data_IF_073712203765
#
_entry.id   IF_073712203765
#
_cell.length_a   1.000
_cell.length_b   1.000
_cell.length_c   1.000
_cell.angle_alpha   90.00
_cell.angle_beta   90.00
_cell.angle_gamma   90.00
#
_symmetry.space_group_name_H-M   'P 1'
#
loop_
_entity.id
_entity.type
_entity.pdbx_description
1 polymer ?
2 non-polymer ?
3 non-polymer ?
4 water ?
#
# COMPACT_ATOMS: atom_id res chain seq x y z
N UNK A 22 10.84 -6.53 11.48
CA UNK A 22 10.12 -5.33 12.05
C UNK A 22 10.07 -4.24 11.01
N UNK A 23 8.86 -3.80 10.70
CA UNK A 23 8.62 -2.89 9.59
C UNK A 23 8.96 -1.47 9.97
N UNK A 24 9.79 -0.83 9.16
CA UNK A 24 10.22 0.52 9.40
C UNK A 24 9.65 1.51 8.39
N UNK A 25 9.09 1.04 7.27
CA UNK A 25 8.47 1.90 6.26
C UNK A 25 7.19 1.24 5.78
N UNK A 26 6.09 1.99 5.79
CA UNK A 26 4.83 1.58 5.18
C UNK A 26 4.55 2.56 4.03
N UNK A 27 4.45 2.00 2.82
CA UNK A 27 4.19 2.73 1.62
C UNK A 27 2.76 2.44 1.17
N UNK A 28 2.02 3.47 0.82
CA UNK A 28 0.75 3.29 0.13
C UNK A 28 0.85 3.74 -1.31
N UNK A 29 0.36 2.91 -2.23
CA UNK A 29 0.44 3.24 -3.66
C UNK A 29 -0.82 3.90 -4.23
N UNK A 30 -0.59 4.70 -5.26
CA UNK A 30 -1.67 5.44 -5.92
C UNK A 30 -1.13 6.46 -6.90
N UNK A 31 -2.04 7.20 -7.51
CA UNK A 31 -1.69 8.30 -8.40
C UNK A 31 -2.01 9.63 -7.72
N UNK A 32 -1.28 10.68 -8.06
CA UNK A 32 -1.43 12.03 -7.49
C UNK A 32 -2.62 12.75 -8.07
N UNK A 33 -3.19 13.65 -7.28
CA UNK A 33 -4.20 14.55 -7.80
C UNK A 33 -5.62 14.20 -7.43
N UNK A 34 -6.47 15.23 -7.38
CA UNK A 34 -7.85 15.05 -6.97
C UNK A 34 -8.63 14.03 -7.82
N UNK A 35 -8.34 13.99 -9.12
CA UNK A 35 -9.09 13.13 -10.02
C UNK A 35 -8.93 11.64 -9.76
N UNK A 36 -7.84 11.25 -9.10
CA UNK A 36 -7.54 9.85 -8.90
C UNK A 36 -7.89 9.34 -7.51
N UNK A 37 -8.28 10.24 -6.61
CA UNK A 37 -8.36 9.90 -5.18
C UNK A 37 -9.29 8.72 -4.86
N UNK A 38 -10.39 8.59 -5.59
CA UNK A 38 -11.42 7.55 -5.31
C UNK A 38 -11.25 6.31 -6.16
N UNK A 39 -10.27 6.29 -7.04
CA UNK A 39 -10.04 5.15 -7.94
C UNK A 39 -9.46 3.93 -7.22
N UNK A 40 -9.79 2.75 -7.75
CA UNK A 40 -9.29 1.48 -7.22
C UNK A 40 -7.76 1.46 -7.05
N UNK A 41 -7.03 2.08 -7.99
CA UNK A 41 -5.58 2.03 -8.00
C UNK A 41 -5.01 2.86 -6.87
N UNK A 42 -5.86 3.59 -6.13
CA UNK A 42 -5.45 4.34 -4.93
C UNK A 42 -5.76 3.65 -3.61
N UNK A 43 -6.09 2.35 -3.65
CA UNK A 43 -6.47 1.63 -2.42
C UNK A 43 -5.38 1.74 -1.35
N UNK A 44 -4.14 1.67 -1.76
CA UNK A 44 -3.01 1.80 -0.83
C UNK A 44 -2.94 3.14 -0.15
N UNK A 45 -3.22 4.20 -0.89
CA UNK A 45 -3.34 5.52 -0.26
C UNK A 45 -4.46 5.51 0.79
N UNK A 46 -5.59 4.86 0.51
CA UNK A 46 -6.67 4.84 1.50
C UNK A 46 -6.20 4.28 2.81
N UNK A 47 -5.44 3.18 2.73
CA UNK A 47 -4.94 2.54 3.95
C UNK A 47 -3.96 3.45 4.70
N UNK A 48 -3.00 4.05 3.99
CA UNK A 48 -2.02 4.86 4.64
C UNK A 48 -2.61 6.17 5.19
N UNK A 49 -3.58 6.73 4.49
CA UNK A 49 -4.29 7.93 4.96
C UNK A 49 -4.94 7.64 6.32
N UNK A 50 -5.61 6.48 6.40
CA UNK A 50 -6.34 6.10 7.62
C UNK A 50 -5.36 5.75 8.72
N UNK A 51 -4.25 5.09 8.38
CA UNK A 51 -3.20 4.77 9.37
C UNK A 51 -2.58 6.05 9.95
N UNK A 52 -2.29 7.01 9.07
CA UNK A 52 -1.75 8.31 9.51
C UNK A 52 -2.70 8.99 10.47
N UNK A 53 -3.98 9.03 10.12
CA UNK A 53 -4.97 9.70 10.97
C UNK A 53 -5.01 9.02 12.34
N UNK A 54 -5.06 7.69 12.32
CA UNK A 54 -5.12 6.90 13.54
C UNK A 54 -3.91 7.16 14.43
N UNK A 55 -2.75 7.37 13.82
CA UNK A 55 -1.49 7.57 14.53
C UNK A 55 -1.23 9.05 14.91
N UNK A 56 -2.10 9.95 14.48
CA UNK A 56 -1.92 11.38 14.71
C UNK A 56 -0.76 11.98 13.94
N UNK A 57 -0.44 11.38 12.79
CA UNK A 57 0.67 11.81 11.96
C UNK A 57 0.11 12.65 10.83
N UNK A 58 0.86 13.66 10.40
CA UNK A 58 0.45 14.50 9.29
C UNK A 58 1.36 14.25 8.09
N UNK A 59 0.77 13.79 6.99
CA UNK A 59 1.51 13.59 5.75
C UNK A 59 1.80 14.95 5.11
N UNK A 60 3.08 15.17 4.81
CA UNK A 60 3.55 16.42 4.20
C UNK A 60 4.40 16.14 2.97
N UNK A 61 4.33 17.05 2.01
CA UNK A 61 5.15 16.95 0.81
C UNK A 61 6.62 17.04 1.18
N UNK A 62 7.40 16.03 0.82
CA UNK A 62 8.82 15.96 1.09
C UNK A 62 9.54 15.74 -0.25
N UNK A 63 10.15 16.80 -0.79
CA UNK A 63 10.73 16.67 -2.12
C UNK A 63 11.83 15.62 -2.15
N UNK A 64 12.52 15.41 -1.03
CA UNK A 64 13.59 14.41 -1.01
C UNK A 64 13.05 13.00 -1.34
N UNK A 65 11.80 12.75 -0.98
CA UNK A 65 11.22 11.43 -1.18
C UNK A 65 10.18 11.37 -2.29
N UNK A 66 10.01 12.46 -3.03
CA UNK A 66 9.07 12.51 -4.15
C UNK A 66 7.68 12.08 -3.74
N UNK A 67 7.23 12.53 -2.58
CA UNK A 67 5.89 12.18 -2.17
C UNK A 67 5.50 12.74 -0.82
N UNK A 68 4.32 12.33 -0.35
CA UNK A 68 3.87 12.73 0.97
C UNK A 68 4.48 11.78 2.02
N UNK A 69 4.90 12.33 3.14
CA UNK A 69 5.75 11.66 4.09
C UNK A 69 5.38 12.07 5.50
N UNK A 70 5.45 11.09 6.41
CA UNK A 70 5.38 11.36 7.86
C UNK A 70 6.23 10.37 8.62
N UNK A 71 6.84 10.82 9.72
CA UNK A 71 7.47 9.92 10.66
C UNK A 71 6.49 9.68 11.79
N UNK A 72 5.92 8.49 11.82
CA UNK A 72 4.81 8.16 12.70
C UNK A 72 5.32 7.40 13.89
N UNK A 73 4.59 7.48 15.00
CA UNK A 73 4.82 6.62 16.16
C UNK A 73 3.69 5.61 16.17
N UNK A 74 4.01 4.34 15.90
CA UNK A 74 3.01 3.29 15.81
C UNK A 74 3.34 2.20 16.81
N UNK A 75 2.49 2.06 17.82
CA UNK A 75 2.64 0.98 18.80
C UNK A 75 4.05 0.93 19.39
N UNK A 76 4.58 2.11 19.68
CA UNK A 76 5.88 2.24 20.33
C UNK A 76 7.08 2.25 19.39
N UNK A 77 6.82 2.14 18.09
CA UNK A 77 7.90 2.11 17.10
C UNK A 77 7.85 3.33 16.20
N UNK A 78 9.03 3.76 15.77
CA UNK A 78 9.17 4.82 14.78
C UNK A 78 9.01 4.20 13.39
N UNK A 79 7.96 4.59 12.67
CA UNK A 79 7.68 4.01 11.34
C UNK A 79 7.44 5.12 10.33
N UNK A 80 8.19 5.09 9.23
CA UNK A 80 7.99 6.08 8.18
C UNK A 80 6.79 5.73 7.37
N UNK A 81 6.00 6.73 7.00
CA UNK A 81 4.82 6.56 6.14
C UNK A 81 5.04 7.32 4.85
N UNK A 82 4.75 6.67 3.72
CA UNK A 82 5.02 7.30 2.42
C UNK A 82 3.90 7.04 1.41
N UNK A 83 3.47 8.09 0.74
CA UNK A 83 2.62 8.02 -0.45
C UNK A 83 3.31 8.69 -1.62
N UNK A 84 3.93 7.91 -2.52
CA UNK A 84 4.64 8.54 -3.63
C UNK A 84 3.72 9.39 -4.48
N UNK A 85 4.24 10.51 -4.98
CA UNK A 85 3.48 11.43 -5.84
C UNK A 85 4.09 11.48 -7.23
N UNK A 86 4.56 10.32 -7.68
CA UNK A 86 5.31 10.15 -8.89
C UNK A 86 4.49 9.68 -10.09
N UNK A 87 3.18 9.39 -9.86
CA UNK A 87 2.37 8.50 -10.71
C UNK A 87 2.77 7.04 -10.41
N UNK A 88 1.81 6.13 -10.61
CA UNK A 88 1.98 4.75 -10.16
C UNK A 88 3.25 4.11 -10.69
N UNK A 89 3.51 4.26 -12.00
CA UNK A 89 4.61 3.54 -12.66
C UNK A 89 5.99 4.06 -12.33
N UNK A 90 6.06 5.16 -11.55
CA UNK A 90 7.34 5.73 -11.11
C UNK A 90 7.50 5.67 -9.58
N UNK A 91 6.65 4.88 -8.91
CA UNK A 91 6.64 4.80 -7.45
C UNK A 91 8.00 4.40 -6.86
N UNK A 92 8.75 3.59 -7.60
CA UNK A 92 10.07 3.17 -7.14
C UNK A 92 11.05 4.30 -6.89
N UNK A 93 10.97 5.39 -7.65
CA UNK A 93 11.86 6.54 -7.43
C UNK A 93 11.66 7.11 -6.03
N UNK A 94 10.42 7.08 -5.60
CA UNK A 94 10.05 7.57 -4.24
C UNK A 94 10.53 6.61 -3.12
N UNK A 95 10.20 5.33 -3.27
CA UNK A 95 10.53 4.35 -2.26
C UNK A 95 12.05 4.25 -2.07
N UNK A 96 12.85 4.23 -3.16
CA UNK A 96 14.26 3.98 -3.03
C UNK A 96 14.93 5.22 -2.43
N UNK A 97 14.43 6.42 -2.73
CA UNK A 97 14.98 7.63 -2.16
C UNK A 97 14.89 7.58 -0.65
N UNK A 98 13.73 7.16 -0.13
CA UNK A 98 13.54 7.07 1.32
C UNK A 98 14.34 5.90 1.90
N UNK A 99 14.27 4.75 1.26
CA UNK A 99 14.94 3.55 1.79
C UNK A 99 16.44 3.78 1.89
N UNK A 100 17.04 4.39 0.87
CA UNK A 100 18.50 4.66 0.93
C UNK A 100 18.85 5.73 1.94
N UNK A 101 17.99 6.73 2.09
CA UNK A 101 18.23 7.79 3.05
C UNK A 101 18.25 7.30 4.49
N UNK A 102 17.30 6.45 4.85
CA UNK A 102 17.22 5.94 6.23
C UNK A 102 17.82 4.54 6.41
N UNK A 103 18.43 4.00 5.35
CA UNK A 103 19.06 2.67 5.35
C UNK A 103 18.04 1.59 5.78
N UNK A 104 16.95 1.55 5.03
CA UNK A 104 15.86 0.58 5.24
C UNK A 104 15.95 -0.52 4.20
N UNK A 105 15.94 -1.77 4.67
CA UNK A 105 16.03 -2.93 3.79
C UNK A 105 14.67 -3.30 3.23
N UNK A 106 14.66 -3.99 2.07
CA UNK A 106 13.37 -4.46 1.55
C UNK A 106 12.54 -5.26 2.57
N UNK A 107 13.18 -6.07 3.40
CA UNK A 107 12.48 -6.88 4.38
C UNK A 107 11.83 -6.07 5.50
N UNK A 108 12.18 -4.78 5.57
CA UNK A 108 11.68 -3.84 6.56
C UNK A 108 10.61 -2.92 5.95
N UNK A 109 10.21 -3.17 4.71
CA UNK A 109 9.24 -2.35 3.98
C UNK A 109 7.93 -3.12 3.78
N UNK A 110 6.81 -2.43 4.03
CA UNK A 110 5.49 -2.94 3.70
C UNK A 110 4.86 -2.01 2.67
N UNK A 111 4.41 -2.58 1.56
CA UNK A 111 3.74 -1.84 0.49
C UNK A 111 2.26 -2.25 0.42
N UNK A 112 1.38 -1.31 0.70
CA UNK A 112 -0.07 -1.49 0.57
C UNK A 112 -0.50 -1.10 -0.84
N UNK A 113 -1.21 -2.01 -1.51
CA UNK A 113 -1.62 -1.81 -2.91
C UNK A 113 -2.90 -2.54 -3.24
N UNK A 114 -3.55 -2.09 -4.30
CA UNK A 114 -4.70 -2.75 -4.88
C UNK A 114 -4.29 -4.07 -5.54
N UNK A 115 -5.08 -5.10 -5.30
CA UNK A 115 -4.80 -6.44 -5.81
C UNK A 115 -5.95 -6.97 -6.67
N UNK A 116 -5.71 -7.08 -7.98
CA UNK A 116 -6.69 -7.59 -8.93
C UNK A 116 -7.03 -9.05 -8.66
N UNK A 117 -6.08 -9.80 -8.12
CA UNK A 117 -6.25 -11.26 -7.97
C UNK A 117 -6.87 -11.69 -6.66
N UNK A 118 -7.42 -10.74 -5.92
CA UNK A 118 -8.23 -11.03 -4.75
C UNK A 118 -9.55 -10.29 -4.89
N UNK A 119 -10.64 -10.85 -4.33
CA UNK A 119 -11.92 -10.17 -4.45
C UNK A 119 -12.03 -8.96 -3.53
N UNK A 120 -12.96 -8.03 -3.84
CA UNK A 120 -13.25 -6.98 -2.88
C UNK A 120 -13.62 -7.58 -1.52
N UNK A 121 -13.02 -7.08 -0.44
CA UNK A 121 -13.31 -7.57 0.88
C UNK A 121 -12.24 -8.50 1.41
N UNK A 122 -11.35 -8.94 0.54
CA UNK A 122 -10.17 -9.73 0.93
C UNK A 122 -8.94 -8.86 1.11
N UNK A 123 -8.14 -9.17 2.14
CA UNK A 123 -6.83 -8.56 2.32
C UNK A 123 -5.84 -9.62 2.81
N UNK A 124 -4.61 -9.58 2.28
CA UNK A 124 -3.60 -10.57 2.62
C UNK A 124 -2.26 -9.91 2.78
N UNK A 125 -1.43 -10.50 3.65
CA UNK A 125 -0.06 -10.09 3.87
C UNK A 125 0.86 -11.12 3.25
N UNK A 126 1.83 -10.67 2.44
CA UNK A 126 2.75 -11.59 1.76
C UNK A 126 4.12 -10.98 1.58
N UNK A 127 5.17 -11.80 1.70
CA UNK A 127 6.55 -11.37 1.42
C UNK A 127 6.90 -11.78 0.00
N UNK A 128 7.26 -10.83 -0.83
CA UNK A 128 7.59 -11.10 -2.24
C UNK A 128 6.40 -11.52 -3.07
N UNK A 129 6.67 -12.31 -4.12
CA UNK A 129 5.61 -12.92 -4.93
C UNK A 129 5.41 -12.36 -6.34
N UNK A 130 6.36 -11.59 -6.84
CA UNK A 130 6.18 -10.99 -8.17
C UNK A 130 5.17 -9.85 -8.16
N UNK A 131 5.07 -9.14 -9.29
CA UNK A 131 4.28 -7.92 -9.34
C UNK A 131 2.81 -8.16 -9.68
N UNK A 132 2.50 -9.33 -10.24
CA UNK A 132 1.14 -9.61 -10.65
C UNK A 132 0.63 -8.59 -11.65
N UNK A 133 1.54 -8.06 -12.48
CA UNK A 133 1.21 -7.05 -13.49
C UNK A 133 1.05 -5.61 -13.00
N UNK A 134 1.21 -5.41 -11.70
CA UNK A 134 0.98 -4.09 -11.09
C UNK A 134 2.19 -3.21 -11.37
N UNK A 135 1.97 -2.10 -12.07
CA UNK A 135 3.09 -1.23 -12.48
C UNK A 135 3.82 -0.50 -11.33
N UNK A 136 3.14 -0.30 -10.21
CA UNK A 136 3.79 0.28 -9.03
C UNK A 136 4.75 -0.71 -8.39
N UNK A 137 4.28 -1.92 -8.16
CA UNK A 137 5.16 -2.97 -7.67
C UNK A 137 6.34 -3.22 -8.61
N UNK A 138 6.09 -3.25 -9.92
CA UNK A 138 7.16 -3.45 -10.88
C UNK A 138 8.26 -2.42 -10.67
N UNK A 139 7.87 -1.16 -10.54
CA UNK A 139 8.87 -0.08 -10.44
C UNK A 139 9.61 -0.11 -9.11
N UNK A 140 8.91 -0.44 -8.04
CA UNK A 140 9.55 -0.58 -6.70
C UNK A 140 10.57 -1.70 -6.70
N UNK A 141 10.20 -2.86 -7.22
CA UNK A 141 11.12 -3.98 -7.29
C UNK A 141 12.35 -3.64 -8.15
N UNK A 142 12.13 -2.91 -9.25
CA UNK A 142 13.26 -2.46 -10.09
C UNK A 142 14.20 -1.54 -9.34
N UNK A 143 13.67 -0.48 -8.71
CA UNK A 143 14.52 0.47 -8.00
C UNK A 143 15.22 -0.09 -6.78
N UNK A 144 14.55 -0.99 -6.04
CA UNK A 144 15.19 -1.66 -4.89
C UNK A 144 16.14 -2.81 -5.26
N UNK A 145 16.09 -3.22 -6.53
CA UNK A 145 16.81 -4.42 -6.99
C UNK A 145 16.43 -5.65 -6.16
N UNK A 146 15.16 -5.71 -5.76
CA UNK A 146 14.65 -6.78 -4.92
C UNK A 146 13.14 -6.77 -4.94
N UNK A 147 12.54 -7.96 -5.01
CA UNK A 147 11.10 -8.14 -4.80
C UNK A 147 10.77 -8.44 -3.32
N UNK A 148 11.78 -8.58 -2.48
CA UNK A 148 11.62 -9.14 -1.11
C UNK A 148 11.23 -8.12 -0.08
N UNK A 149 10.13 -7.42 -0.38
CA UNK A 149 9.47 -6.55 0.56
C UNK A 149 8.06 -7.10 0.80
N UNK A 150 7.48 -6.71 1.93
CA UNK A 150 6.13 -7.18 2.32
C UNK A 150 5.09 -6.40 1.58
N UNK A 151 3.96 -7.05 1.33
CA UNK A 151 2.84 -6.40 0.68
C UNK A 151 1.56 -6.64 1.46
N UNK A 152 0.75 -5.60 1.55
CA UNK A 152 -0.61 -5.69 2.03
C UNK A 152 -1.48 -5.58 0.78
N UNK A 153 -1.99 -6.73 0.37
CA UNK A 153 -2.71 -6.89 -0.87
C UNK A 153 -4.19 -6.62 -0.59
N UNK A 154 -4.73 -5.51 -1.10
CA UNK A 154 -6.12 -5.10 -0.84
C UNK A 154 -6.95 -5.49 -2.07
N UNK A 155 -7.79 -6.51 -1.93
CA UNK A 155 -8.54 -7.02 -3.07
C UNK A 155 -9.47 -5.98 -3.67
N UNK A 156 -9.43 -5.82 -5.00
CA UNK A 156 -10.38 -4.98 -5.75
C UNK A 156 -11.18 -5.78 -6.79
N UNK A 157 -10.90 -7.08 -6.91
CA UNK A 157 -11.42 -7.89 -7.99
C UNK A 157 -10.80 -7.57 -9.34
N UNK A 158 -11.29 -8.28 -10.37
CA UNK A 158 -10.75 -8.23 -11.71
C UNK A 158 -11.89 -7.97 -12.69
N UNK A 159 -11.63 -7.23 -13.79
CA UNK A 159 -12.73 -6.97 -14.72
C UNK A 159 -13.43 -8.20 -15.34
N UNK A 160 -12.76 -9.35 -15.38
CA UNK A 160 -13.40 -10.59 -15.87
C UNK A 160 -14.46 -11.14 -14.93
N UNK A 161 -14.38 -10.81 -13.65
CA UNK A 161 -15.24 -11.42 -12.64
C UNK A 161 -16.73 -11.25 -12.90
N UNK A 162 -17.13 -10.10 -13.45
CA UNK A 162 -18.53 -9.75 -13.56
C UNK A 162 -19.16 -10.18 -14.89
N UNK A 163 -18.32 -10.65 -15.82
CA UNK A 163 -18.76 -11.09 -17.15
C UNK A 163 -19.42 -12.48 -17.01
N UNK A 164 -20.36 -12.83 -17.91
CA UNK A 164 -20.91 -14.19 -17.88
C UNK A 164 -19.86 -15.30 -17.91
N UNK A 174 -9.62 -5.20 -20.11
CA UNK A 174 -8.97 -3.90 -19.98
C UNK A 174 -8.69 -3.56 -18.51
N UNK A 175 -7.59 -4.07 -17.96
CA UNK A 175 -7.27 -3.79 -16.54
C UNK A 175 -6.85 -2.33 -16.30
N UNK A 176 -6.23 -1.70 -17.31
CA UNK A 176 -5.71 -0.36 -17.14
C UNK A 176 -6.81 0.62 -16.82
N UNK A 177 -7.93 0.49 -17.50
CA UNK A 177 -9.07 1.38 -17.26
C UNK A 177 -9.91 0.95 -16.05
N UNK A 178 -9.99 -0.35 -15.78
CA UNK A 178 -10.69 -0.84 -14.57
C UNK A 178 -10.15 -0.21 -13.31
N UNK A 179 -8.83 -0.13 -13.15
CA UNK A 179 -8.26 0.37 -11.89
C UNK A 179 -8.36 1.90 -11.79
N UNK A 180 -8.70 2.55 -12.90
CA UNK A 180 -8.91 4.01 -12.91
C UNK A 180 -10.39 4.42 -12.69
N UNK A 181 -11.21 3.48 -12.24
CA UNK A 181 -12.59 3.75 -11.82
C UNK A 181 -12.68 3.45 -10.32
N UNK A 182 -13.64 4.10 -9.63
CA UNK A 182 -13.89 3.75 -8.26
C UNK A 182 -14.54 2.38 -8.14
N UNK A 183 -14.33 1.72 -7.01
CA UNK A 183 -15.10 0.51 -6.76
C UNK A 183 -16.59 0.79 -6.85
N UNK A 184 -17.36 -0.22 -7.22
CA UNK A 184 -18.82 -0.16 -7.09
C UNK A 184 -19.17 -0.01 -5.60
N UNK A 185 -20.33 0.58 -5.30
CA UNK A 185 -20.67 0.87 -3.88
C UNK A 185 -20.58 -0.39 -3.00
N UNK A 186 -21.12 -1.50 -3.46
CA UNK A 186 -21.09 -2.74 -2.66
C UNK A 186 -19.67 -3.25 -2.45
N UNK A 187 -18.83 -3.03 -3.46
CA UNK A 187 -17.39 -3.34 -3.34
C UNK A 187 -16.71 -2.43 -2.32
N UNK A 188 -16.99 -1.14 -2.41
CA UNK A 188 -16.36 -0.19 -1.50
C UNK A 188 -16.65 -0.53 -0.06
N UNK A 189 -17.89 -0.95 0.22
CA UNK A 189 -18.24 -1.29 1.60
C UNK A 189 -17.35 -2.41 2.16
N UNK A 190 -17.13 -3.47 1.37
CA UNK A 190 -16.34 -4.60 1.84
C UNK A 190 -14.84 -4.30 1.79
N UNK A 191 -14.40 -3.49 0.84
CA UNK A 191 -12.99 -3.04 0.83
C UNK A 191 -12.70 -2.18 2.09
N UNK A 192 -13.59 -1.26 2.44
CA UNK A 192 -13.43 -0.42 3.64
C UNK A 192 -13.27 -1.30 4.88
N UNK A 193 -14.08 -2.36 4.98
CA UNK A 193 -13.99 -3.26 6.14
C UNK A 193 -12.68 -4.07 6.13
N UNK A 194 -12.21 -4.46 4.96
CA UNK A 194 -10.94 -5.17 4.84
C UNK A 194 -9.80 -4.24 5.25
N UNK A 195 -9.85 -2.96 4.87
CA UNK A 195 -8.78 -2.02 5.26
C UNK A 195 -8.76 -1.85 6.77
N UNK A 196 -9.93 -1.79 7.38
CA UNK A 196 -10.02 -1.78 8.85
C UNK A 196 -9.37 -3.00 9.47
N UNK A 197 -9.63 -4.18 8.94
CA UNK A 197 -8.98 -5.40 9.45
C UNK A 197 -7.46 -5.32 9.33
N UNK A 198 -7.00 -4.74 8.23
CA UNK A 198 -5.54 -4.54 8.01
C UNK A 198 -4.96 -3.56 9.02
N UNK A 199 -5.64 -2.44 9.23
CA UNK A 199 -5.20 -1.48 10.27
C UNK A 199 -5.11 -2.17 11.60
N UNK A 200 -6.05 -3.05 11.91
CA UNK A 200 -6.04 -3.73 13.21
C UNK A 200 -4.87 -4.71 13.39
N UNK A 201 -4.25 -5.19 12.31
CA UNK A 201 -3.08 -6.08 12.41
C UNK A 201 -1.75 -5.35 12.41
N UNK A 202 -1.75 -4.02 12.22
CA UNK A 202 -0.52 -3.26 12.19
C UNK A 202 0.38 -3.43 13.41
N UNK A 203 -0.20 -3.53 14.62
CA UNK A 203 0.71 -3.79 15.77
C UNK A 203 1.59 -5.02 15.54
N UNK A 204 1.01 -6.12 15.06
CA UNK A 204 1.78 -7.34 14.83
C UNK A 204 2.79 -7.15 13.69
N UNK A 205 2.38 -6.45 12.63
CA UNK A 205 3.30 -6.17 11.54
C UNK A 205 4.52 -5.35 11.98
N UNK A 206 4.31 -4.28 12.73
CA UNK A 206 5.40 -3.41 13.11
C UNK A 206 6.35 -4.06 14.13
N UNK A 207 5.83 -5.07 14.84
CA UNK A 207 6.63 -5.79 15.81
C UNK A 207 7.27 -7.06 15.19
N UNK A 208 7.01 -7.32 13.92
CA UNK A 208 7.54 -8.51 13.25
C UNK A 208 6.86 -9.81 13.62
N UNK A 209 5.65 -9.72 14.16
CA UNK A 209 4.87 -10.89 14.53
C UNK A 209 4.03 -11.34 13.33
N UNK A 210 4.70 -11.91 12.32
CA UNK A 210 4.10 -12.25 11.03
C UNK A 210 2.96 -13.23 11.13
N UNK A 211 3.17 -14.34 11.83
CA UNK A 211 2.15 -15.36 11.94
C UNK A 211 0.91 -14.83 12.62
N UNK A 212 1.08 -14.05 13.69
CA UNK A 212 -0.06 -13.37 14.31
C UNK A 212 -0.84 -12.52 13.33
N UNK A 213 -0.11 -11.71 12.56
CA UNK A 213 -0.75 -10.82 11.60
C UNK A 213 -1.55 -11.62 10.59
N UNK A 214 -1.01 -12.75 10.11
CA UNK A 214 -1.72 -13.53 9.10
C UNK A 214 -2.96 -14.23 9.63
N UNK A 215 -2.88 -14.74 10.85
CA UNK A 215 -4.02 -15.36 11.51
C UNK A 215 -5.13 -14.32 11.69
N UNK A 216 -4.77 -13.14 12.18
CA UNK A 216 -5.76 -12.07 12.38
C UNK A 216 -6.33 -11.53 11.08
N UNK A 217 -5.57 -11.66 10.00
CA UNK A 217 -5.95 -11.11 8.72
C UNK A 217 -6.66 -12.18 7.91
#
# INVERSE_FOLDING_TARGET
>A
MAHHHHHHMGTLEAQTQGPGSMIKLIVGLGNPGAEYTATRHNAGFWLVDQLAREAGATLRDERRFHGFYAKARLYGEEVHLLEPQTYMNRSGQSVVALAHFFKILPNEILVAHDELDLPPGAVKLKLGGGSGGHNGLKDISAHLSSQQYWRLRIGIGHPRDMIPESARAGAKPDVANFVLKPPRKEEQDVIDAAIERALAVMPAVVKGETERAMMQLHRNGA
#
